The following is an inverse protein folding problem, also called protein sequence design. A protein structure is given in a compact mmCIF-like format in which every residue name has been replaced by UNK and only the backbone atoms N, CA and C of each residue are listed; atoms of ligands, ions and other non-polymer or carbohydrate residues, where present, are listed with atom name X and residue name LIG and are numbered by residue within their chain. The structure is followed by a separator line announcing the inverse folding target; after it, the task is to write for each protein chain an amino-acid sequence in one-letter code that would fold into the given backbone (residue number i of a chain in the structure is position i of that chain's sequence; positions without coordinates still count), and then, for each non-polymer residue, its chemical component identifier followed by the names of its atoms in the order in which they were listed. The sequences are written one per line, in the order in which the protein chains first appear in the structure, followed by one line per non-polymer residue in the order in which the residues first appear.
data_IF_037704955188
#
_entry.id   IF_037704955188
#
_cell.length_a   1.000
_cell.length_b   1.000
_cell.length_c   1.000
_cell.angle_alpha   90.00
_cell.angle_beta   90.00
_cell.angle_gamma   90.00
#
_symmetry.space_group_name_H-M   'P 1'
#
loop_
_entity.id
_entity.type
_entity.pdbx_description
1 polymer ?
#
# COMPACT_ATOMS: atom_id res chain seq x y z
N UNK A 1 2.80 -10.19 2.16
CA UNK A 1 2.07 -11.24 2.49
C UNK A 1 2.13 -12.36 2.51
N UNK A 2 3.09 -13.04 2.22
CA UNK A 2 2.61 -14.70 1.28
C UNK A 2 1.58 -15.73 1.89
N UNK A 3 1.25 -15.38 3.37
CA UNK A 3 0.46 -16.41 3.71
C UNK A 3 -0.99 -16.01 3.70
N UNK A 4 -1.28 -14.58 3.20
CA UNK A 4 -3.02 -14.49 2.34
C UNK A 4 -2.85 -15.24 1.02
N UNK A 5 -2.11 -15.33 0.50
CA UNK A 5 -1.89 -16.24 -1.24
C UNK A 5 -2.16 -17.43 -0.98
N UNK A 6 -2.00 -18.28 0.34
CA UNK A 6 -2.27 -19.23 0.28
C UNK A 6 -3.82 -19.91 1.16
N UNK A 7 -3.96 -18.72 2.01
CA UNK A 7 -5.31 -19.41 2.44
C UNK A 7 -6.57 -18.33 1.26
N UNK A 8 -6.17 -17.20 0.12
CA UNK A 8 -7.02 -17.16 -1.02
C UNK A 8 -7.27 -18.28 -2.02
N UNK A 9 -6.12 -18.76 -1.61
CA UNK A 9 -6.13 -20.31 -3.06
C UNK A 9 -7.30 -21.29 -2.03
N UNK A 10 -6.79 -20.97 -1.23
CA UNK A 10 -8.21 -22.31 -0.36
C UNK A 10 -9.44 -21.71 -0.51
N UNK A 11 -9.38 -21.03 -0.17
CA UNK A 11 -10.92 -19.77 -0.60
C UNK A 11 -11.85 -19.90 -1.56
N UNK A 12 -10.82 -20.42 -2.90
CA UNK A 12 -11.51 -20.80 -4.31
C UNK A 12 -11.48 -21.77 -4.96
N UNK A 13 -11.04 -22.87 -3.78
CA UNK A 13 -10.86 -24.35 -4.05
C UNK A 13 -12.12 -25.08 -2.67
N UNK A 14 -12.85 -24.57 -2.01
CA UNK A 14 -13.77 -25.12 -1.67
C UNK A 14 -15.12 -24.03 -1.65
N UNK A 15 -15.49 -25.48 -2.91
CA UNK A 15 -17.25 -26.17 -2.89
C UNK A 15 -17.71 -25.14 -4.15
N UNK A 16 -17.35 -25.25 -5.45
CA UNK A 16 -17.91 -25.12 -6.17
C UNK A 16 -18.92 -23.63 -6.65
N UNK A 17 -18.70 -22.83 -6.10
CA UNK A 17 -19.26 -21.23 -6.13
C UNK A 17 -18.31 -20.65 -6.21
N UNK A 18 -17.91 -19.94 -7.87
CA UNK A 18 -17.03 -19.01 -7.55
C UNK A 18 -17.01 -17.97 -6.78
N UNK A 19 -16.03 -17.35 -5.75
CA UNK A 19 -16.43 -16.31 -5.38
C UNK A 19 -16.44 -15.22 -5.96
N UNK A 20 -17.12 -14.06 -6.13
CA UNK A 20 -17.37 -13.19 -7.36
C UNK A 20 -16.04 -12.89 -7.99
N UNK A 21 -16.15 -12.75 -9.29
CA UNK A 21 -15.38 -12.09 -10.36
C UNK A 21 -14.18 -10.99 -9.83
N UNK A 22 -14.16 -10.54 -8.84
CA UNK A 22 -13.67 -9.27 -8.17
C UNK A 22 -12.01 -9.34 -7.18
N UNK A 23 -12.32 -10.89 -7.02
CA UNK A 23 -10.43 -11.44 -6.75
C UNK A 23 -9.62 -12.00 -7.76
N UNK A 24 -9.27 -11.15 -8.26
CA UNK A 24 -8.04 -11.31 -9.47
C UNK A 24 -6.67 -11.21 -8.32
N UNK A 25 -5.94 -12.27 -7.67
CA UNK A 25 -4.54 -11.62 -7.25
C UNK A 25 -3.35 -11.25 -8.54
N UNK A 26 -3.28 -10.09 -7.91
CA UNK A 26 -2.21 -9.47 -8.79
C UNK A 26 -1.09 -11.08 -9.29
N UNK A 27 -0.85 -10.87 -10.54
CA UNK A 27 0.46 -11.76 -10.67
C UNK A 27 1.67 -10.84 -10.23
N UNK A 28 2.80 -11.01 -9.06
CA UNK A 28 3.35 -10.36 -8.58
C UNK A 28 4.51 -10.74 -10.22
N UNK A 29 4.85 -9.53 -10.29
CA UNK A 29 6.16 -10.00 -11.73
C UNK A 29 7.48 -9.79 -11.13
N UNK A 30 7.84 -8.93 -10.26
CA UNK A 30 8.68 -8.75 -9.71
C UNK A 30 9.02 -8.31 -8.20
N UNK A 31 10.14 -8.26 -7.60
CA UNK A 31 10.32 -7.61 -6.12
C UNK A 31 11.72 -6.88 -6.36
N UNK A 32 11.59 -5.42 -6.23
CA UNK A 32 12.38 -4.45 -6.10
C UNK A 32 13.29 -4.32 -5.16
N UNK A 33 14.30 -4.02 -5.03
CA UNK A 33 15.06 -3.45 -4.00
C UNK A 33 16.59 -2.93 -4.21
N UNK A 34 17.08 -2.60 -3.11
CA UNK A 34 18.47 -2.09 -2.86
C UNK A 34 19.74 -3.01 -2.71
N UNK A 35 19.28 -4.04 -1.74
CA UNK A 35 20.75 -4.73 -0.64
C UNK A 35 19.96 -6.71 -0.93
N UNK A 36 20.86 -6.76 -1.97
CA UNK A 36 20.33 -8.21 -2.42
C UNK A 36 20.59 -9.28 -1.62
N UNK A 37 20.76 -8.59 -0.12
CA UNK A 37 20.96 -9.76 0.92
C UNK A 37 19.85 -9.80 1.74
N UNK A 38 18.75 -8.51 1.24
CA UNK A 38 17.41 -8.98 2.02
C UNK A 38 16.61 -9.28 2.12
N UNK A 39 16.10 -10.24 2.95
CA UNK A 39 14.88 -10.75 3.45
C UNK A 39 13.78 -11.02 2.24
N UNK A 40 13.51 -9.96 1.85
CA UNK A 40 12.49 -9.69 1.10
C UNK A 40 12.72 -10.35 -0.20
N UNK A 41 13.86 -9.80 -0.94
CA UNK A 41 14.57 -10.07 -1.77
C UNK A 41 15.17 -11.50 -2.54
N UNK A 42 15.57 -12.27 -1.10
CA UNK A 42 15.40 -13.62 -0.90
C UNK A 42 14.42 -14.57 -0.49
N UNK A 43 13.35 -13.77 0.02
CA UNK A 43 11.83 -14.49 0.01
C UNK A 43 11.10 -14.40 -1.60
N UNK A 44 11.17 -13.85 -2.31
CA UNK A 44 11.25 -13.42 -3.44
C UNK A 44 11.58 -14.22 -4.63
N UNK A 45 12.85 -14.53 -4.38
CA UNK A 45 13.72 -16.07 -4.93
C UNK A 45 13.17 -17.17 -4.78
N UNK A 46 12.81 -17.12 -3.55
CA UNK A 46 12.57 -18.61 -3.14
C UNK A 46 10.90 -19.44 -3.75
N UNK A 47 10.55 -17.91 -4.12
CA UNK A 47 9.01 -18.47 -4.23
C UNK A 47 9.25 -18.11 -6.09
N UNK A 48 10.33 -17.97 -6.69
CA UNK A 48 10.37 -17.78 -7.99
C UNK A 48 10.34 -16.91 -8.94
N UNK A 49 10.27 -15.46 -8.28
CA UNK A 49 9.35 -14.00 -8.41
C UNK A 49 10.77 -13.64 -8.73
N UNK A 50 10.81 -12.64 -9.64
CA UNK A 50 11.87 -12.19 -10.47
C UNK A 50 12.54 -11.02 -9.44
N UNK A 51 13.52 -10.53 -9.67
CA UNK A 51 13.89 -9.77 -8.75
C UNK A 51 15.47 -9.14 -9.13
N UNK A 52 15.09 -7.50 -8.81
CA UNK A 52 16.16 -6.77 -9.34
C UNK A 52 16.32 -5.65 -7.81
N UNK A 53 17.82 -5.69 -7.61
CA UNK A 53 18.40 -5.52 -7.07
C UNK A 53 19.68 -3.75 -6.66
N UNK A 54 18.70 -3.48 -7.92
CA UNK A 54 19.37 -2.47 -8.20
C UNK A 54 18.88 -0.98 -8.20
N UNK A 55 17.20 -1.26 -7.58
CA UNK A 55 16.28 -0.74 -7.07
C UNK A 55 15.43 0.06 -8.85
N UNK A 56 14.36 0.88 -8.35
CA UNK A 56 13.16 1.02 -9.49
C UNK A 56 14.60 1.39 -10.66
N UNK A 57 15.41 2.59 -10.68
CA UNK A 57 16.50 3.18 -11.79
C UNK A 57 16.85 1.92 -12.59
N UNK A 58 17.04 0.87 -11.71
CA UNK A 58 17.82 -0.07 -12.60
C UNK A 58 16.61 -1.45 -12.92
N UNK A 59 15.68 -1.08 -12.26
CA UNK A 59 14.30 -2.14 -13.67
C UNK A 59 13.79 -1.28 -14.08
N UNK A 60 14.01 0.12 -14.64
CA UNK A 60 13.20 0.76 -15.48
C UNK A 60 14.03 0.10 -16.57
N UNK A 61 14.86 0.09 -17.16
CA UNK A 61 15.99 -0.74 -18.29
C UNK A 61 15.84 -1.97 -18.22
N UNK A 62 15.46 -2.75 -17.21
CA UNK A 62 14.81 -4.26 -17.82
C UNK A 62 13.75 -4.16 -18.86
N UNK A 63 13.24 -5.31 -19.19
CA UNK A 63 12.80 -5.78 -20.98
C UNK A 63 10.91 -5.77 -20.04
N UNK A 64 11.49 -6.50 -18.40
CA UNK A 64 10.16 -6.68 -17.91
C UNK A 64 9.38 -5.52 -17.52
N UNK A 65 10.03 -4.51 -17.10
CA UNK A 65 9.50 -3.14 -17.14
C UNK A 65 8.15 -2.64 -17.53
N UNK A 66 8.33 -2.69 -18.55
CA UNK A 66 6.73 -2.77 -19.65
C UNK A 66 5.76 -3.63 -19.66
N UNK A 67 6.12 -4.39 -19.13
CA UNK A 67 5.27 -5.36 -18.59
C UNK A 67 4.37 -5.30 -17.15
N UNK A 68 4.90 -4.64 -16.11
CA UNK A 68 4.29 -3.87 -15.28
C UNK A 68 2.93 -2.73 -15.48
N UNK A 69 2.33 -2.89 -14.70
CA UNK A 69 0.93 -2.05 -15.03
C UNK A 69 0.68 -1.18 -13.91
N UNK A 70 0.89 -1.84 -12.44
CA UNK A 70 0.93 -1.38 -11.67
C UNK A 70 1.89 -1.82 -10.49
N UNK A 71 2.51 -0.87 -9.22
CA UNK A 71 3.70 -0.47 -8.59
C UNK A 71 2.75 -0.49 -7.05
N UNK A 72 3.71 -1.03 -6.15
CA UNK A 72 3.55 -1.41 -4.55
C UNK A 72 4.65 -0.77 -4.26
N UNK A 73 4.96 0.38 -3.96
CA UNK A 73 5.88 1.27 -3.49
C UNK A 73 5.57 0.90 -1.60
N UNK A 74 6.69 0.34 -1.02
CA UNK A 74 6.69 -0.15 0.43
C UNK A 74 8.16 0.30 0.83
N UNK A 75 8.60 1.47 0.41
CA UNK A 75 10.41 1.52 0.37
C UNK A 75 9.61 3.43 1.71
N UNK A 76 10.56 4.29 1.32
CA UNK A 76 10.60 5.18 2.42
C UNK A 76 9.97 6.74 1.61
N UNK A 77 9.45 7.30 2.49
CA UNK A 77 8.99 8.91 2.41
C UNK A 77 9.86 9.46 0.83
N UNK A 78 10.85 9.63 1.52
CA UNK A 78 11.86 10.19 0.27
C UNK A 78 12.38 9.35 -0.70
N UNK A 79 12.38 8.12 -1.08
CA UNK A 79 12.44 7.13 -2.11
C UNK A 79 11.00 7.34 -3.07
N UNK A 80 9.81 7.25 -2.14
CA UNK A 80 8.23 6.94 -2.97
C UNK A 80 8.29 8.38 -4.08
N UNK A 81 9.08 9.51 -3.35
CA UNK A 81 9.27 10.89 -3.91
C UNK A 81 9.62 10.96 -5.67
N UNK A 82 11.11 10.18 -5.30
CA UNK A 82 11.77 9.50 -6.77
C UNK A 82 10.88 8.77 -7.66
N UNK A 83 9.92 7.63 -7.24
CA UNK A 83 9.63 6.87 -7.88
C UNK A 83 8.33 6.90 -8.53
N UNK A 84 7.41 8.01 -7.66
CA UNK A 84 6.16 8.44 -7.94
C UNK A 84 6.71 8.92 -9.23
N UNK A 85 7.35 10.33 -9.66
CA UNK A 85 7.86 10.44 -10.78
C UNK A 85 7.80 9.77 -12.01
N UNK A 86 9.04 8.94 -11.21
CA UNK A 86 9.22 7.62 -12.86
C UNK A 86 8.13 7.29 -13.28
N UNK A 87 7.47 6.55 -12.35
CA UNK A 87 6.11 5.35 -12.70
C UNK A 87 5.19 5.73 -13.19
N UNK A 88 4.44 7.51 -12.56
CA UNK A 88 3.80 7.57 -13.12
C UNK A 88 3.57 8.63 -14.31
N UNK A 89 5.54 9.40 -14.74
CA UNK A 89 5.69 10.10 -15.92
C UNK A 89 5.46 8.85 -17.09
N UNK A 90 5.62 7.68 -16.52
CA UNK A 90 5.46 6.30 -17.55
C UNK A 90 4.01 5.75 -17.77
N UNK A 91 2.82 6.40 -17.08
CA UNK A 91 1.31 6.12 -17.03
C UNK A 91 0.85 4.59 -16.41
N UNK A 92 2.04 4.23 -15.61
CA UNK A 92 1.72 3.34 -14.91
C UNK A 92 1.05 4.03 -13.41
N UNK A 93 0.65 3.16 -12.89
CA UNK A 93 -0.06 3.06 -11.88
C UNK A 93 0.77 3.02 -10.26
N UNK A 94 0.63 3.75 -9.47
CA UNK A 94 1.36 3.46 -7.93
C UNK A 94 0.60 3.30 -6.67
N UNK A 95 0.58 2.08 -6.07
CA UNK A 95 0.22 1.80 -4.83
C UNK A 95 0.93 2.63 -3.79
N UNK A 96 1.27 3.63 -3.18
CA UNK A 96 2.13 4.23 -2.08
C UNK A 96 1.60 3.50 -0.47
N UNK A 97 2.60 2.71 -0.36
CA UNK A 97 2.58 1.86 1.36
C UNK A 97 3.60 2.68 2.12
N UNK A 98 3.73 4.20 1.83
CA UNK A 98 4.52 4.89 2.56
C UNK A 98 3.99 5.59 3.07
N UNK A 99 4.96 6.60 4.21
CA UNK A 99 4.27 7.86 4.74
C UNK A 99 4.50 9.01 4.04
N UNK A 100 4.89 8.96 2.56
CA UNK A 100 5.08 9.97 1.84
C UNK A 100 4.29 11.02 1.40
N UNK A 101 2.51 10.66 2.03
CA UNK A 101 1.32 11.39 1.27
C UNK A 101 1.41 11.70 0.31
N UNK A 102 1.84 11.33 -0.27
CA UNK A 102 1.97 11.81 -1.95
C UNK A 102 0.68 11.43 -2.75
N UNK A 103 -0.14 11.67 -3.45
CA UNK A 103 -1.21 11.85 -4.02
C UNK A 103 -2.79 11.86 -2.99
N UNK A 104 -4.07 11.36 -3.60
CA UNK A 104 -4.78 11.25 -2.69
C UNK A 104 -5.02 10.02 -1.55
N UNK A 105 -5.91 10.43 -0.76
CA UNK A 105 -5.45 9.51 0.28
C UNK A 105 -6.70 8.30 -0.04
N UNK A 106 -6.44 7.18 0.08
CA UNK A 106 -7.54 5.98 -0.38
C UNK A 106 -7.38 4.83 0.90
N UNK A 107 -8.74 4.73 1.45
CA UNK A 107 -9.34 3.90 2.27
C UNK A 107 -9.75 3.08 0.98
N UNK A 108 -9.48 1.90 0.65
CA UNK A 108 -10.69 1.12 -0.23
C UNK A 108 -11.76 1.35 0.03
N UNK A 109 -12.40 0.79 1.22
CA UNK A 109 -13.41 0.10 1.69
C UNK A 109 -14.55 1.75 2.00
N UNK A 110 -14.13 2.87 2.08
CA UNK A 110 -14.41 4.50 1.86
C UNK A 110 -14.41 4.93 0.60
N UNK A 111 -13.54 5.15 -0.25
CA UNK A 111 -13.45 5.67 -1.21
C UNK A 111 -12.70 5.64 -2.33
N UNK A 112 -12.39 3.84 -2.55
CA UNK A 112 -11.89 3.03 -3.76
C UNK A 112 -11.99 3.69 -5.11
N UNK A 113 -13.68 3.77 -5.03
CA UNK A 113 -14.31 4.28 -6.54
C UNK A 113 -13.74 6.08 -6.79
N UNK A 114 -13.38 6.25 -5.95
CA UNK A 114 -13.21 8.16 -6.39
C UNK A 114 -11.76 8.03 -6.58
N UNK A 115 -10.97 7.51 -6.46
CA UNK A 115 -9.70 6.79 -6.42
C UNK A 115 -9.08 6.20 -8.00
N UNK A 116 -10.20 5.32 -8.47
CA UNK A 116 -9.59 4.54 -9.64
C UNK A 116 -9.07 4.93 -10.57
N UNK A 117 -9.07 6.12 -10.76
CA UNK A 117 -8.23 6.76 -12.63
C UNK A 117 -7.08 7.68 -11.66
N UNK A 118 -6.87 7.66 -10.67
CA UNK A 118 -5.67 8.47 -10.06
C UNK A 118 -4.10 7.11 -10.61
N UNK A 119 -3.35 7.92 -11.46
CA UNK A 119 -2.07 7.67 -11.07
C UNK A 119 -0.92 7.36 -10.32
N UNK A 120 -1.31 7.60 -8.86
CA UNK A 120 -1.28 7.55 -7.60
C UNK A 120 -1.89 7.56 -6.44
N UNK A 121 -1.98 6.32 -5.47
CA UNK A 121 -2.91 6.81 -4.68
C UNK A 121 -1.76 5.97 -3.20
N UNK A 122 -2.33 7.02 -1.85
CA UNK A 122 -1.93 7.17 -0.68
C UNK A 122 -3.05 5.78 -0.19
N UNK A 123 -2.14 5.15 0.55
CA UNK A 123 -2.73 3.89 1.95
C UNK A 123 -3.02 4.33 2.76
N UNK A 124 -2.12 5.52 2.82
CA UNK A 124 -2.44 5.93 4.60
C UNK A 124 -1.46 5.79 5.22
N UNK A 125 -1.62 4.69 6.31
CA UNK A 125 -1.12 4.29 7.06
C UNK A 125 -1.87 2.96 7.62
N UNK A 126 -1.24 1.71 8.17
CA UNK A 126 -1.71 0.29 8.60
C UNK A 126 -2.93 0.73 9.55
N UNK A 127 -2.35 1.53 10.73
CA UNK A 127 -3.41 1.97 11.72
C UNK A 127 -4.57 2.84 10.84
N UNK A 128 -4.30 3.46 10.06
CA UNK A 128 -5.15 4.59 9.38
C UNK A 128 -6.55 3.73 8.51
N UNK A 129 -5.65 2.72 7.43
CA UNK A 129 -6.70 1.62 6.83
C UNK A 129 -7.69 0.55 7.92
N UNK A 130 -7.19 0.73 9.61
CA UNK A 130 -7.82 -0.28 10.58
C UNK A 130 -8.75 0.38 11.03
N UNK A 131 -8.91 2.08 11.00
CA UNK A 131 -9.62 2.83 11.95
C UNK A 131 -10.01 4.29 11.00
N UNK A 132 -10.06 4.44 10.29
CA UNK A 132 -10.86 5.30 9.17
C UNK A 132 -11.98 4.95 8.47
N UNK A 133 -12.66 3.59 8.41
CA UNK A 133 -13.23 3.41 8.32
C UNK A 133 -14.35 3.42 9.16
N UNK A 134 -14.07 3.42 10.53
CA UNK A 134 -15.25 3.26 11.63
C UNK A 134 -15.74 4.25 11.83
N UNK A 135 -14.61 5.96 11.91
CA UNK A 135 -14.83 7.31 11.71
C UNK A 135 -15.89 7.64 10.41
N UNK A 136 -15.34 7.16 9.67
CA UNK A 136 -16.10 7.17 8.23
C UNK A 136 -18.12 6.62 8.29
N UNK A 137 -17.41 5.54 9.03
CA UNK A 137 -19.31 5.07 9.24
C UNK A 137 -20.10 5.70 10.22
N UNK A 138 -19.19 6.35 11.27
CA UNK A 138 -19.90 7.13 12.26
C UNK A 138 -20.41 8.53 12.02
N UNK A 139 -19.58 9.07 10.94
CA UNK A 139 -19.64 10.30 10.07
C UNK A 139 -20.69 10.21 9.01
N UNK A 140 -21.03 9.36 8.35
CA UNK A 140 -22.28 8.75 7.68
C UNK A 140 -23.54 9.35 8.06
N UNK A 141 -23.42 9.10 9.29
CA UNK A 141 -24.53 9.24 10.59
C UNK A 141 -24.79 10.68 11.33
N UNK A 142 -23.96 10.71 11.68
CA UNK A 142 -23.80 11.96 12.33
C UNK A 142 -22.21 12.88 12.35
N UNK A 143 -22.20 13.99 12.38
CA UNK A 143 -21.23 14.73 11.73
C UNK A 143 -20.02 15.08 13.50
N UNK A 144 -18.77 13.95 13.12
CA UNK A 144 -18.09 13.84 13.87
C UNK A 144 -17.02 14.81 13.71
N UNK A 145 -16.62 15.42 15.43
CA UNK A 145 -15.86 16.75 15.32
C UNK A 145 -14.83 16.31 16.04
N UNK A 146 -14.30 15.29 16.17
CA UNK A 146 -13.01 14.76 17.37
C UNK A 146 -13.22 13.29 16.78
N UNK A 147 -12.22 12.98 16.35
CA UNK A 147 -11.45 11.60 16.19
C UNK A 147 -9.72 11.50 16.30
N UNK A 148 -9.85 10.54 17.54
CA UNK A 148 -8.61 10.37 17.86
C UNK A 148 -8.17 8.54 17.83
N UNK A 149 -7.01 8.40 17.63
CA UNK A 149 -6.45 7.02 17.51
C UNK A 149 -5.42 6.90 18.21
N UNK A 150 -5.54 5.82 19.29
CA UNK A 150 -4.51 5.15 20.38
C UNK A 150 -4.35 4.01 19.71
N UNK A 151 -2.98 3.51 19.17
CA UNK A 151 -2.50 2.93 18.73
C UNK A 151 -1.44 2.16 19.69
N UNK A 152 -1.52 0.85 20.08
CA UNK A 152 -0.19 0.40 20.34
C UNK A 152 0.29 -0.97 19.26
N UNK A 153 1.39 -0.78 18.65
CA UNK A 153 2.39 -1.83 18.02
C UNK A 153 3.31 -2.69 18.53
N UNK A 154 3.45 -3.74 17.74
CA UNK A 154 4.45 -4.47 18.35
C UNK A 154 5.64 -4.19 17.92
N UNK A 155 6.60 -4.07 18.58
CA UNK A 155 7.98 -3.70 18.36
C UNK A 155 8.82 -4.57 17.07
N UNK A 156 8.25 -5.83 16.92
CA UNK A 156 8.76 -6.70 15.94
C UNK A 156 7.83 -5.91 14.75
N UNK A 157 7.09 -5.39 14.25
CA UNK A 157 6.06 -4.80 13.58
C UNK A 157 6.67 -3.96 13.34
N UNK A 158 7.00 -2.70 14.21
CA UNK A 158 7.84 -1.60 13.50
C UNK A 158 8.93 -1.60 13.41
N UNK A 159 9.17 -1.62 11.84
CA UNK A 159 10.31 -2.20 11.25
C UNK A 159 11.52 -0.18 11.23
N UNK A 160 12.69 -0.56 10.80
CA UNK A 160 13.50 0.36 10.92
C UNK A 160 13.09 2.24 10.16
N UNK A 161 12.68 1.73 9.19
CA UNK A 161 11.38 2.46 8.56
C UNK A 161 10.13 3.09 9.24
N UNK A 162 9.32 2.75 9.70
CA UNK A 162 8.24 2.90 10.62
C UNK A 162 8.76 4.14 11.66
N UNK A 163 9.71 3.16 12.11
CA UNK A 163 10.38 3.74 13.55
C UNK A 163 11.33 5.31 12.98
N UNK A 164 12.04 5.29 12.35
CA UNK A 164 12.32 6.55 11.92
C UNK A 164 11.90 7.65 10.90
N UNK A 165 10.51 7.20 10.92
CA UNK A 165 9.19 8.24 10.33
C UNK A 165 8.08 8.19 10.93
N UNK A 166 8.18 8.15 12.42
CA UNK A 166 6.86 8.06 13.04
C UNK A 166 6.40 9.87 12.90
N UNK A 167 6.92 10.32 12.96
CA UNK A 167 6.34 12.09 12.87
C UNK A 167 4.93 11.60 11.63
N UNK A 168 5.83 11.43 10.46
CA UNK A 168 4.83 11.61 9.28
C UNK A 168 4.33 10.84 9.26
N UNK A 169 4.12 8.99 9.77
CA UNK A 169 3.46 8.38 10.08
C UNK A 169 1.77 9.29 10.85
N UNK A 170 2.36 10.03 11.60
CA UNK A 170 1.57 10.19 12.94
C UNK A 170 0.79 11.43 11.98
N UNK A 171 1.35 12.20 10.89
CA UNK A 171 0.63 13.30 10.56
C UNK A 171 -0.37 12.52 9.37
N UNK A 172 -0.08 11.87 9.02
CA UNK A 172 -0.36 11.17 7.39
C UNK A 172 -1.58 10.13 8.02
N UNK A 173 -1.91 9.83 9.22
CA UNK A 173 -2.83 9.07 9.85
C UNK A 173 -4.13 10.11 10.22
N UNK A 174 -3.33 11.38 10.70
CA UNK A 174 -4.64 12.01 11.32
C UNK A 174 -4.91 13.18 10.01
N UNK A 175 -4.47 13.42 9.25
CA UNK A 175 -4.72 13.69 7.67
C UNK A 175 -5.90 12.69 7.14
N UNK A 176 -5.35 11.57 7.39
CA UNK A 176 -6.53 10.54 6.91
C UNK A 176 -7.77 10.29 7.19
N UNK A 177 -7.77 10.55 8.98
CA UNK A 177 -9.08 10.83 9.70
C UNK A 177 -10.07 12.10 9.54
N UNK A 178 -9.53 13.10 9.30
CA UNK A 178 -9.79 14.54 8.53
C UNK A 178 -10.41 13.93 6.80
N UNK A 179 -9.22 13.76 6.21
CA UNK A 179 -9.80 13.24 4.92
C UNK A 179 -10.97 12.64 4.25
N UNK A 180 -10.72 11.57 4.67
CA UNK A 180 -11.33 10.45 4.81
C UNK A 180 -12.13 9.82 5.72
N UNK A 181 -11.99 9.78 7.18
CA UNK A 181 -12.86 9.76 7.74
C UNK A 181 -14.30 10.73 7.87
N UNK A 182 -13.93 12.13 7.47
CA UNK A 182 -14.51 12.99 7.87
C UNK A 182 -14.50 13.43 9.07
N UNK A 183 -13.76 13.52 9.62
CA UNK A 183 -13.17 14.07 11.46
C UNK A 183 -12.98 15.94 10.92
N UNK A 184 -13.60 16.55 11.81
CA UNK A 184 -13.11 18.13 11.64
C UNK A 184 -11.99 17.93 12.44
N UNK A 185 -10.88 17.36 13.48
CA UNK A 185 -10.10 17.43 13.91
C UNK A 185 -9.94 15.78 14.38
#
# INVERSE_FOLDING_TARGET
DLYKKQELKNCAHKKGKSCAPYFQVPNVLAVIGIDPDSEGLNLAKKNNVLICDSGLKGFVDTKEYKDVEIFFDATSAGAHKIHHEIVTGDQKQMIDLTPAAIGPYCVPVVNLESNLDEGNVNLVTCGGQATIPMVSAVNSVSKVRYAEIVASVSSSSAGPGTRANIDEFTQTTALGLEKVGGAEK
#
